data_IF_343377144970
#
_entry.id   IF_343377144970
#
_cell.length_a   1.000
_cell.length_b   1.000
_cell.length_c   1.000
_cell.angle_alpha   90.00
_cell.angle_beta   90.00
_cell.angle_gamma   90.00
#
_symmetry.space_group_name_H-M   'P 1'
#
loop_
_entity.id
_entity.type
_entity.pdbx_description
1 polymer ?
#
# COMPACT_ATOMS: atom_id res chain seq x y z
N UNK A 1 19.12 24.18 36.04
CA UNK A 1 18.13 23.41 36.04
C UNK A 1 17.30 23.22 34.65
N UNK A 2 17.59 22.68 33.42
CA UNK A 2 17.11 22.62 32.06
C UNK A 2 18.09 22.52 31.09
N UNK A 3 17.75 20.85 30.19
CA UNK A 3 18.53 20.80 29.05
C UNK A 3 17.71 19.26 28.56
N UNK A 4 16.93 19.11 28.24
CA UNK A 4 16.43 19.15 26.52
C UNK A 4 16.50 17.23 26.71
N UNK A 5 15.29 16.60 26.41
CA UNK A 5 15.21 15.15 25.85
C UNK A 5 15.44 15.19 24.65
N UNK A 6 16.32 14.45 24.18
CA UNK A 6 16.52 14.02 22.97
C UNK A 6 15.68 12.02 22.60
N UNK A 7 14.95 12.43 21.56
CA UNK A 7 13.88 11.66 21.20
C UNK A 7 14.10 11.48 19.64
N UNK A 8 15.15 10.83 19.09
CA UNK A 8 14.58 10.46 17.76
C UNK A 8 16.11 9.11 17.11
N UNK A 9 15.69 8.05 17.75
CA UNK A 9 16.45 6.58 17.02
C UNK A 9 14.89 5.85 16.83
N UNK A 10 14.58 6.23 15.54
CA UNK A 10 13.62 4.78 14.92
C UNK A 10 14.18 4.65 13.97
N UNK A 11 15.12 3.70 13.61
CA UNK A 11 15.84 3.04 12.52
C UNK A 11 15.27 2.66 11.34
N UNK A 12 15.11 3.49 10.02
CA UNK A 12 14.76 2.50 8.96
C UNK A 12 14.90 1.14 8.32
N UNK A 13 14.27 -0.06 8.72
CA UNK A 13 14.62 -0.96 7.74
C UNK A 13 14.83 -1.25 6.70
N UNK A 14 15.44 -0.98 5.49
CA UNK A 14 15.65 -0.64 4.36
C UNK A 14 14.51 -1.43 3.39
N UNK A 15 14.00 -1.29 2.58
CA UNK A 15 13.49 -1.95 1.66
C UNK A 15 14.32 -3.12 0.48
N UNK A 16 14.71 -4.14 0.87
CA UNK A 16 15.65 -4.62 -0.49
C UNK A 16 14.60 -5.28 -1.16
N UNK A 17 14.95 -4.49 -2.51
CA UNK A 17 14.05 -4.67 -4.16
C UNK A 17 14.38 -5.76 -4.44
N UNK A 18 14.03 -6.63 -4.68
CA UNK A 18 14.60 -8.04 -5.85
C UNK A 18 14.33 -7.11 -7.31
N UNK A 19 15.29 -7.30 -7.95
CA UNK A 19 15.48 -6.33 -9.09
C UNK A 19 14.98 -7.01 -10.34
N UNK A 20 13.33 -7.50 -10.43
CA UNK A 20 12.28 -7.73 -11.23
C UNK A 20 12.05 -6.31 -11.78
N UNK A 21 12.20 -6.03 -13.66
CA UNK A 21 11.58 -5.03 -13.60
C UNK A 21 9.93 -5.35 -14.04
N UNK A 22 9.26 -5.70 -12.52
CA UNK A 22 7.36 -5.50 -12.77
C UNK A 22 7.06 -4.24 -13.58
N UNK A 23 6.29 -4.72 -14.32
CA UNK A 23 5.35 -3.17 -14.93
C UNK A 23 4.35 -2.74 -14.24
N UNK A 24 4.41 -2.19 -12.71
CA UNK A 24 3.47 -2.16 -11.87
C UNK A 24 2.20 -0.36 -12.66
N UNK A 25 1.42 -0.50 -12.38
CA UNK A 25 0.54 0.21 -13.04
C UNK A 25 0.68 1.38 -11.75
N UNK A 26 0.47 2.57 -12.87
CA UNK A 26 0.50 3.47 -12.05
C UNK A 26 -0.23 3.80 -10.60
N UNK A 27 0.75 3.72 -9.30
CA UNK A 27 -0.30 4.06 -8.12
C UNK A 27 -1.39 5.24 -7.93
N UNK A 28 -1.24 6.66 -8.55
CA UNK A 28 -1.57 7.75 -8.13
C UNK A 28 -2.93 7.36 -9.24
N UNK A 29 -2.70 7.14 -10.85
CA UNK A 29 -3.70 6.63 -11.47
C UNK A 29 -4.98 5.70 -10.71
N UNK A 30 -4.54 4.42 -10.44
CA UNK A 30 -5.09 3.41 -9.36
C UNK A 30 -6.11 4.05 -8.21
N UNK A 31 -5.50 4.97 -7.36
CA UNK A 31 -6.13 5.88 -6.51
C UNK A 31 -6.85 6.66 -6.84
N UNK A 32 -6.38 7.46 -8.33
CA UNK A 32 -7.66 8.60 -8.57
C UNK A 32 -9.00 8.35 -9.34
N UNK A 33 -8.66 6.91 -10.01
CA UNK A 33 -10.05 6.19 -10.61
C UNK A 33 -10.59 5.73 -9.71
N UNK A 34 -10.32 4.85 -8.44
CA UNK A 34 -10.64 4.15 -7.34
C UNK A 34 -11.65 5.54 -6.69
N UNK A 35 -11.09 6.95 -6.61
CA UNK A 35 -11.70 7.96 -5.32
C UNK A 35 -12.69 8.20 -6.91
N UNK A 36 -13.07 8.16 -8.02
CA UNK A 36 -13.62 8.70 -9.00
C UNK A 36 -14.97 7.36 -9.01
N UNK A 37 -14.87 6.38 -8.71
CA UNK A 37 -15.74 5.32 -8.63
C UNK A 37 -16.66 5.41 -7.67
N UNK A 38 -16.12 6.29 -6.63
CA UNK A 38 -16.66 6.29 -5.05
C UNK A 38 -17.73 7.57 -5.18
N UNK A 39 -17.59 8.46 -6.25
CA UNK A 39 -18.11 9.88 -6.86
C UNK A 39 -17.25 10.87 -6.17
N UNK A 40 -16.25 11.25 -6.02
CA UNK A 40 -15.35 11.75 -5.42
C UNK A 40 -15.02 12.47 -6.96
N UNK A 41 -15.10 13.90 -7.11
CA UNK A 41 -14.81 14.77 -8.42
C UNK A 41 -13.25 14.69 -8.14
N UNK A 42 -12.73 14.71 -9.91
CA UNK A 42 -11.41 14.79 -10.40
C UNK A 42 -10.95 15.73 -9.91
N UNK A 43 -11.51 17.03 -9.43
CA UNK A 43 -10.67 18.09 -8.59
C UNK A 43 -10.39 17.63 -7.62
N UNK A 44 -11.63 17.52 -6.57
CA UNK A 44 -11.40 16.87 -5.15
C UNK A 44 -10.34 15.69 -5.17
N UNK A 45 -10.04 14.52 -5.91
CA UNK A 45 -9.21 13.51 -6.04
C UNK A 45 -8.23 14.33 -5.96
N UNK A 46 -7.58 15.19 -7.42
CA UNK A 46 -6.48 15.89 -7.66
C UNK A 46 -6.06 16.41 -5.89
N UNK A 47 -6.67 17.06 -5.13
CA UNK A 47 -6.32 17.39 -3.95
C UNK A 47 -5.78 16.72 -2.79
N UNK A 48 -6.75 15.46 -2.88
CA UNK A 48 -6.41 14.42 -2.08
C UNK A 48 -5.03 13.76 -2.31
N UNK A 49 -4.78 13.87 -3.92
CA UNK A 49 -3.47 12.92 -4.07
C UNK A 49 -2.62 13.35 -4.02
N UNK A 50 -2.19 15.30 -3.77
CA UNK A 50 -1.92 16.10 -3.52
C UNK A 50 -1.54 16.65 -2.18
N UNK A 51 -2.67 15.88 -1.41
CA UNK A 51 -2.37 15.98 0.47
C UNK A 51 -1.44 15.25 0.87
N UNK A 52 -0.92 14.06 0.29
CA UNK A 52 -0.27 13.33 0.68
C UNK A 52 1.13 13.88 1.43
N UNK A 53 1.80 13.49 2.20
CA UNK A 53 3.51 13.91 2.49
C UNK A 53 4.52 13.04 1.89
N UNK A 54 5.40 13.21 1.27
CA UNK A 54 6.43 12.90 0.48
C UNK A 54 6.98 11.33 0.71
N UNK A 55 7.27 11.43 2.76
CA UNK A 55 7.30 10.03 2.95
C UNK A 55 6.01 9.06 3.03
N UNK A 56 4.77 9.22 2.74
CA UNK A 56 3.50 8.72 3.14
C UNK A 56 3.54 8.06 1.41
N UNK A 57 3.71 9.11 0.74
CA UNK A 57 3.90 8.86 -1.28
C UNK A 57 4.68 7.68 -1.53
N UNK A 58 6.09 7.73 -1.13
CA UNK A 58 7.67 6.97 -1.18
C UNK A 58 6.85 5.43 -0.35
N UNK A 59 6.62 5.81 0.23
CA UNK A 59 6.05 4.42 1.38
C UNK A 59 5.20 3.45 0.44
N UNK A 60 4.18 4.33 0.60
CA UNK A 60 2.80 3.85 -0.48
C UNK A 60 3.41 3.25 -2.08
N UNK A 61 4.42 4.00 -2.56
CA UNK A 61 4.11 3.56 -3.87
C UNK A 61 5.30 2.65 -4.11
N UNK A 62 6.29 1.99 -2.58
CA UNK A 62 7.05 1.35 -2.81
C UNK A 62 5.96 -0.01 -2.27
N UNK A 63 4.74 -0.25 -1.23
CA UNK A 63 4.01 -1.22 -1.01
C UNK A 63 3.72 -1.54 -1.95
N UNK A 64 2.96 -0.74 -3.38
CA UNK A 64 2.12 -0.79 -4.58
C UNK A 64 3.07 -1.51 -5.40
N UNK A 65 4.30 -1.18 -5.37
CA UNK A 65 5.38 -1.76 -6.88
C UNK A 65 5.56 -3.49 -5.93
N UNK A 66 5.31 -3.55 -4.64
CA UNK A 66 5.74 -5.15 -4.38
C UNK A 66 4.50 -5.48 -4.32
N UNK A 67 3.10 -5.50 -4.80
CA UNK A 67 2.17 -5.93 -4.61
C UNK A 67 2.33 -6.10 -5.98
N UNK A 68 2.34 -5.29 -6.92
CA UNK A 68 2.20 -5.69 -8.18
C UNK A 68 3.43 -6.47 -9.11
N UNK A 69 4.31 -6.60 -8.23
CA UNK A 69 5.67 -7.80 -8.76
C UNK A 69 5.14 -8.78 -8.13
N UNK A 70 4.72 -8.93 -7.00
CA UNK A 70 3.89 -10.49 -6.62
C UNK A 70 2.82 -10.83 -7.24
N UNK A 71 2.14 -10.18 -7.35
CA UNK A 71 0.36 -10.55 -8.11
C UNK A 71 1.43 -11.17 -9.77
N UNK A 72 2.26 -10.13 -10.04
CA UNK A 72 3.15 -10.87 -11.33
C UNK A 72 3.42 -12.16 -11.33
N UNK A 73 3.92 -12.51 -10.35
CA UNK A 73 4.73 -14.20 -9.97
C UNK A 73 3.70 -14.64 -9.79
N UNK A 74 2.58 -14.51 -9.18
CA UNK A 74 1.17 -15.74 -9.19
C UNK A 74 0.23 -15.37 -10.11
N UNK A 75 0.28 -15.06 -11.26
CA UNK A 75 -0.33 -14.60 -12.42
C UNK A 75 -1.80 -14.08 -12.20
N UNK A 76 -1.88 -13.23 -11.15
CA UNK A 76 -3.14 -12.45 -10.41
C UNK A 76 -2.94 -11.18 -11.02
N UNK A 77 -3.89 -10.75 -11.54
CA UNK A 77 -4.81 -9.32 -11.49
C UNK A 77 -4.39 -8.66 -10.63
N UNK A 78 -3.26 -6.78 -9.96
CA UNK A 78 -3.41 -6.65 -9.28
C UNK A 78 -4.29 -5.49 -9.18
N UNK A 79 -5.54 -5.26 -10.34
CA UNK A 79 -6.12 -4.22 -10.44
C UNK A 79 -7.29 -4.83 -10.32
N UNK A 80 -7.98 -6.39 -10.11
CA UNK A 80 -8.71 -6.87 -9.56
C UNK A 80 -8.51 -7.87 -8.44
N UNK A 81 -7.41 -7.55 -7.91
CA UNK A 81 -7.26 -8.02 -6.29
C UNK A 81 -8.70 -8.29 -5.80
N UNK A 82 -8.89 -9.36 -5.69
CA UNK A 82 -10.06 -10.04 -4.20
C UNK A 82 -9.26 -9.94 -3.17
N UNK A 83 -10.17 -9.88 -2.12
CA UNK A 83 -9.50 -10.01 -0.55
C UNK A 83 -8.75 -11.24 -0.26
N UNK A 84 -8.87 -12.28 -0.62
CA UNK A 84 -7.79 -13.43 -0.54
C UNK A 84 -6.90 -13.17 -1.58
N UNK A 85 -6.55 -12.36 -2.74
CA UNK A 85 -5.25 -12.06 -3.19
C UNK A 85 -4.53 -11.34 -2.20
N UNK A 86 -5.62 -10.23 -1.50
CA UNK A 86 -4.54 -9.43 -0.71
C UNK A 86 -4.09 -10.37 0.78
N UNK A 87 -4.69 -11.55 1.70
CA UNK A 87 -4.63 -11.83 2.55
C UNK A 87 -3.51 -12.92 2.17
N UNK A 88 -2.90 -13.28 1.05
CA UNK A 88 -2.41 -13.97 0.70
C UNK A 88 -0.81 -13.72 0.44
N UNK A 89 -1.37 -12.34 -0.43
CA UNK A 89 0.32 -11.21 -0.08
C UNK A 89 0.69 -11.06 1.03
N UNK A 90 0.25 -10.56 2.25
CA UNK A 90 0.43 -10.18 3.03
C UNK A 90 0.83 -11.42 3.90
N UNK A 91 0.16 -12.29 4.26
CA UNK A 91 0.59 -13.95 4.47
C UNK A 91 2.10 -14.09 4.10
N UNK A 92 2.22 -14.17 2.90
CA UNK A 92 3.64 -14.31 2.52
C UNK A 92 4.70 -13.28 2.71
N UNK A 93 4.32 -11.76 2.67
CA UNK A 93 5.45 -10.90 3.38
C UNK A 93 5.77 -11.35 4.65
N UNK A 94 4.39 -11.84 5.52
CA UNK A 94 5.09 -11.97 6.65
C UNK A 94 6.02 -12.99 6.78
N UNK A 95 5.35 -13.92 6.28
CA UNK A 95 6.29 -15.86 6.48
C UNK A 95 7.12 -15.98 5.69
N UNK A 96 7.43 -15.82 4.49
CA UNK A 96 8.16 -16.24 3.87
C UNK A 96 9.42 -14.85 3.60
N UNK A 97 8.81 -13.75 3.45
CA UNK A 97 9.80 -12.89 3.23
C UNK A 97 10.08 -11.78 4.56
N UNK A 98 9.49 -12.38 5.65
CA UNK A 98 10.08 -12.00 7.21
C UNK A 98 9.60 -10.56 7.68
N UNK A 99 8.98 -9.74 6.84
CA UNK A 99 8.35 -8.64 6.69
C UNK A 99 8.18 -8.16 8.00
N UNK A 100 8.31 -7.15 8.68
CA UNK A 100 8.01 -6.45 10.46
C UNK A 100 6.31 -6.51 10.26
N UNK A 101 5.40 -6.05 11.49
CA UNK A 101 4.09 -6.63 11.75
C UNK A 101 3.69 -4.66 11.39
N UNK A 102 4.62 -4.12 11.72
CA UNK A 102 4.64 -2.64 10.91
C UNK A 102 4.59 -2.46 9.75
N UNK A 103 5.43 -3.22 9.06
CA UNK A 103 5.47 -3.27 7.67
C UNK A 103 4.13 -3.86 6.89
N UNK A 104 3.66 -4.94 7.51
CA UNK A 104 2.82 -5.76 6.86
C UNK A 104 1.45 -5.00 7.35
N UNK A 105 1.09 -3.72 8.07
CA UNK A 105 0.20 -2.85 8.50
C UNK A 105 0.44 -1.96 7.88
N UNK A 106 1.68 -1.47 7.45
CA UNK A 106 1.91 -0.19 5.83
C UNK A 106 1.29 -0.81 4.64
N UNK A 107 1.64 -1.99 4.31
CA UNK A 107 1.19 -2.39 3.12
C UNK A 107 -0.46 -2.95 3.22
N UNK A 108 -0.94 -3.05 4.21
CA UNK A 108 -2.74 -2.91 3.90
C UNK A 108 -3.02 -1.76 4.20
N UNK A 109 -2.75 -0.75 4.57
CA UNK A 109 -3.07 0.53 4.60
C UNK A 109 -3.13 1.37 3.41
N UNK A 110 -1.84 1.28 2.74
CA UNK A 110 -1.98 1.46 1.46
C UNK A 110 -2.66 0.64 0.61
N UNK A 111 -2.80 -0.70 0.38
CA UNK A 111 -3.42 -1.32 -0.62
C UNK A 111 -5.02 -0.70 -0.09
N UNK A 112 -5.21 -0.77 0.63
CA UNK A 112 -6.96 0.01 1.52
C UNK A 112 -6.97 1.29 0.76
N UNK A 113 -6.15 2.12 0.32
CA UNK A 113 -6.34 3.55 -0.35
C UNK A 113 -6.33 3.05 -1.70
N UNK A 114 -6.08 2.18 -2.27
CA UNK A 114 -5.57 1.95 -3.73
C UNK A 114 -6.77 0.83 -4.42
N UNK A 115 -6.66 -0.04 -3.62
CA UNK A 115 -7.93 -1.13 -4.30
C UNK A 115 -9.20 -0.80 -4.02
N UNK A 116 -10.37 -1.25 -5.07
CA UNK A 116 -11.73 -0.92 -4.56
C UNK A 116 -12.07 -1.62 -3.44
N UNK A 117 -13.16 -1.12 -2.64
CA UNK A 117 -13.98 -2.20 -1.88
C UNK A 117 -14.62 -3.06 -2.41
N UNK A 118 -14.03 -4.41 -1.38
CA UNK A 118 -14.57 -5.77 -0.93
C UNK A 118 -15.72 -5.88 -0.12
N UNK A 119 -16.81 -6.35 -0.71
CA UNK A 119 -17.91 -6.19 0.46
C UNK A 119 -18.13 -5.15 0.62
N UNK A 120 -18.28 -3.89 0.26
CA UNK A 120 -18.76 -2.72 0.47
C UNK A 120 -17.41 -2.07 1.69
N UNK A 121 -16.67 -3.22 1.94
CA UNK A 121 -15.61 -2.47 3.29
C UNK A 121 -14.31 -1.91 2.72
N UNK A 122 -13.15 -1.40 2.91
CA UNK A 122 -12.03 -0.91 2.47
C UNK A 122 -11.38 -2.28 2.73
N UNK A 123 -10.48 -2.41 2.18
CA UNK A 123 -9.09 -3.52 2.49
C UNK A 123 -8.42 -3.54 3.77
N UNK A 124 -8.46 -2.26 4.27
CA UNK A 124 -8.16 -1.89 5.67
C UNK A 124 -9.09 -2.04 6.52
N UNK A 125 -10.65 -2.28 6.73
CA UNK A 125 -11.47 -1.67 7.46
C UNK A 125 -12.32 -3.68 7.28
N UNK A 126 -12.04 -4.66 6.54
CA UNK A 126 -12.43 -5.80 6.59
C UNK A 126 -12.15 -6.70 7.45
N UNK A 127 -13.41 -7.10 8.31
CA UNK A 127 -12.96 -8.16 9.53
C UNK A 127 -12.20 -9.23 9.15
N UNK A 128 -11.71 -9.32 8.06
CA UNK A 128 -10.89 -10.62 7.71
C UNK A 128 -9.77 -10.40 7.39
N UNK A 129 -9.33 -9.07 7.53
CA UNK A 129 -7.60 -8.63 7.29
C UNK A 129 -7.36 -8.13 8.07
#
# INVERSE_FOLDING_TARGET
MTMTTDASHLGWGGFSSPSQRCNAPSRVVCIRDNLQVRGISPRAASYVLKSWRPGTEKQYSAAWKCFCCWCDSKQRNPLQADLGTVCDFLTEQFEDSKKSYSTINSYRSALSSMLLPVDGYSVGEHPIT
#
